data_IF_559778182922
#
_entry.id   IF_559778182922
#
_cell.length_a   1.000
_cell.length_b   1.000
_cell.length_c   1.000
_cell.angle_alpha   90.00
_cell.angle_beta   90.00
_cell.angle_gamma   90.00
#
_symmetry.space_group_name_H-M   'P 1'
#
loop_
_entity.id
_entity.type
_entity.pdbx_description
1 polymer ?
#
# COMPACT_ATOMS: atom_id res chain seq x y z
N UNK A 1 -0.93 17.43 0.82
CA UNK A 1 -0.46 15.84 1.25
C UNK A 1 0.19 16.67 2.36
N UNK A 2 0.25 15.52 3.61
CA UNK A 2 1.19 15.72 4.45
C UNK A 2 2.68 14.23 3.99
N UNK A 3 3.67 15.09 4.53
CA UNK A 3 5.19 14.13 4.98
C UNK A 3 5.25 12.07 4.86
N UNK A 4 3.95 12.34 5.32
CA UNK A 4 3.80 10.21 5.69
C UNK A 4 2.61 10.01 4.19
N UNK A 5 1.87 10.69 4.02
CA UNK A 5 0.86 10.50 3.08
C UNK A 5 1.53 10.47 1.95
N UNK A 6 2.47 11.45 1.42
CA UNK A 6 4.01 11.60 0.23
C UNK A 6 4.53 10.42 0.47
N UNK A 7 5.26 10.18 1.77
CA UNK A 7 6.15 8.24 1.67
C UNK A 7 5.30 7.16 1.19
N UNK A 8 4.27 7.17 2.02
CA UNK A 8 3.43 5.80 1.38
C UNK A 8 2.67 6.07 0.53
N UNK A 9 2.33 7.31 -0.66
CA UNK A 9 2.33 7.25 -1.87
C UNK A 9 3.57 7.12 -2.53
N UNK A 10 4.97 7.29 -2.36
CA UNK A 10 6.11 6.77 -3.02
C UNK A 10 6.36 5.47 -2.95
N UNK A 11 6.14 4.68 -1.72
CA UNK A 11 6.41 3.31 -1.80
C UNK A 11 4.90 2.25 -2.40
N UNK A 12 4.10 3.00 -2.64
CA UNK A 12 2.81 2.13 -3.42
C UNK A 12 3.25 2.53 -4.88
N UNK A 13 3.99 3.32 -5.14
CA UNK A 13 4.50 3.29 -7.06
C UNK A 13 5.65 2.34 -7.20
N UNK A 14 6.44 2.37 -6.08
CA UNK A 14 7.57 1.43 -6.41
C UNK A 14 7.07 -0.10 -6.22
N UNK A 15 6.23 -0.21 -5.17
CA UNK A 15 5.59 -1.75 -5.05
C UNK A 15 4.83 -2.23 -6.43
N UNK A 16 3.83 -1.21 -7.04
CA UNK A 16 3.45 -0.83 -8.21
C UNK A 16 4.30 -1.74 -9.06
N UNK A 17 5.28 -1.24 -9.73
CA UNK A 17 5.99 -1.84 -10.15
C UNK A 17 6.93 -3.43 -9.92
N UNK A 18 7.23 -3.12 -8.60
CA UNK A 18 7.32 -4.40 -8.06
C UNK A 18 6.22 -5.65 -8.59
N UNK A 19 5.26 -5.58 -8.29
CA UNK A 19 3.77 -6.15 -8.68
C UNK A 19 3.71 -6.66 -10.44
N UNK A 20 3.91 -5.67 -11.17
CA UNK A 20 3.94 -6.32 -12.32
C UNK A 20 5.60 -6.95 -12.48
N UNK A 21 6.51 -6.99 -11.97
CA UNK A 21 7.43 -8.15 -12.24
C UNK A 21 6.81 -9.69 -12.00
N UNK A 22 6.48 -9.65 -10.86
CA UNK A 22 6.21 -11.44 -9.80
C UNK A 22 4.61 -11.28 -10.41
N UNK A 23 4.12 -11.34 -11.47
CA UNK A 23 1.99 -11.37 -12.05
C UNK A 23 1.39 -11.52 -10.89
N UNK A 24 1.28 -10.72 -10.28
CA UNK A 24 0.53 -10.86 -8.89
C UNK A 24 -1.10 -10.59 -9.49
N UNK A 25 -2.18 -10.58 -8.53
CA UNK A 25 -3.11 -10.81 -8.73
C UNK A 25 -3.90 -8.81 -9.40
N UNK A 26 -4.72 -9.17 -10.29
CA UNK A 26 -5.02 -8.00 -10.42
C UNK A 26 -5.54 -7.11 -9.49
N UNK A 27 -6.33 -8.20 -8.07
CA UNK A 27 -7.12 -6.70 -7.23
C UNK A 27 -6.28 -6.36 -6.63
N UNK A 28 -4.88 -6.58 -6.25
CA UNK A 28 -3.82 -6.16 -5.45
C UNK A 28 -3.44 -5.13 -6.76
N UNK A 29 -2.85 -4.64 -7.81
CA UNK A 29 -3.05 -3.46 -8.63
C UNK A 29 -4.01 -2.87 -8.50
N UNK A 30 -5.67 -3.65 -8.31
CA UNK A 30 -6.29 -2.19 -8.25
C UNK A 30 -6.56 -1.35 -6.64
N UNK A 31 -6.15 -2.51 -5.81
CA UNK A 31 -5.90 -1.57 -4.37
C UNK A 31 -4.79 -0.89 -4.18
N UNK A 32 -3.65 -1.12 -4.68
CA UNK A 32 -2.40 -0.03 -5.03
C UNK A 32 -2.78 0.96 -5.58
N UNK A 33 -3.65 1.48 -7.10
CA UNK A 33 -3.85 2.46 -7.34
C UNK A 33 -5.24 2.95 -7.08
N UNK A 34 -6.02 2.41 -6.00
CA UNK A 34 -6.94 2.81 -5.57
C UNK A 34 -6.51 3.58 -4.14
N UNK A 35 -4.99 2.83 -3.76
CA UNK A 35 -4.56 3.90 -2.59
C UNK A 35 -3.91 5.31 -3.23
N UNK A 36 -3.30 4.76 -4.43
CA UNK A 36 -2.43 6.08 -5.26
C UNK A 36 -2.93 7.35 -5.31
N UNK A 37 -4.06 7.15 -5.97
CA UNK A 37 -5.54 7.55 -6.28
C UNK A 37 -6.09 8.77 -5.29
N UNK A 38 -6.50 7.80 -3.98
CA UNK A 38 -7.00 8.86 -3.03
C UNK A 38 -6.13 8.97 -2.05
N UNK A 39 -4.85 9.04 -2.47
CA UNK A 39 -3.40 10.15 -2.01
C UNK A 39 -3.03 11.15 -2.17
N UNK A 40 -3.22 11.22 -3.74
CA UNK A 40 -3.09 12.31 -4.91
C UNK A 40 -4.67 13.06 -4.90
N UNK A 41 -5.52 12.82 -4.53
CA UNK A 41 -6.86 13.05 -4.59
C UNK A 41 -7.19 13.67 -2.97
N UNK A 42 -6.28 13.73 -1.94
CA UNK A 42 -6.54 13.86 -0.88
C UNK A 42 -7.81 13.26 -0.40
N UNK A 43 -8.24 12.11 -0.94
CA UNK A 43 -9.37 10.90 -0.24
C UNK A 43 -8.75 10.07 0.89
N UNK A 44 -9.96 9.78 1.51
CA UNK A 44 -9.33 8.80 2.40
C UNK A 44 -9.37 7.33 1.60
N UNK A 45 -8.34 6.54 2.39
CA UNK A 45 -8.11 4.99 1.79
C UNK A 45 -8.98 4.65 1.86
N UNK A 46 -9.70 3.14 1.32
CA UNK A 46 -10.33 2.58 1.44
C UNK A 46 -9.88 1.50 2.51
N UNK A 47 -10.15 1.10 3.47
CA UNK A 47 -9.62 0.24 4.71
C UNK A 47 -9.38 -1.42 3.74
N UNK A 48 -10.59 -1.60 2.62
CA UNK A 48 -10.11 -3.01 2.43
C UNK A 48 -8.73 -3.31 1.40
N UNK A 49 -8.59 -1.75 1.01
CA UNK A 49 -7.09 -2.17 0.24
C UNK A 49 -6.28 -2.15 1.00
N UNK A 50 -6.19 -1.29 2.23
CA UNK A 50 -4.49 -1.11 2.99
C UNK A 50 -4.72 -3.11 3.26
N UNK A 51 -5.90 -3.78 3.95
CA UNK A 51 -5.96 -4.86 4.35
C UNK A 51 -5.45 -5.72 3.14
N UNK A 52 -5.82 -5.71 2.47
CA UNK A 52 -5.38 -6.56 0.48
C UNK A 52 -4.17 -6.59 0.41
N UNK A 53 -3.66 -5.45 0.57
CA UNK A 53 -1.76 -5.17 0.30
C UNK A 53 -1.14 -5.53 1.19
N UNK A 54 -1.30 -5.10 2.60
CA UNK A 54 -1.06 -6.08 3.81
C UNK A 54 -0.64 -7.57 3.92
N UNK A 55 -1.91 -8.03 3.97
CA UNK A 55 -1.47 -8.88 3.47
C UNK A 55 -1.39 -9.68 2.20
N UNK A 56 -1.48 -9.28 1.01
CA UNK A 56 -0.17 -9.70 0.36
C UNK A 56 0.89 -9.37 0.17
N UNK A 57 1.78 -9.18 0.86
CA UNK A 57 3.11 -8.46 1.13
C UNK A 57 3.56 -9.80 1.98
N UNK A 58 2.81 -9.75 3.43
CA UNK A 58 3.09 -10.87 4.61
C UNK A 58 2.82 -12.09 4.25
N UNK A 59 2.70 -11.97 3.13
CA UNK A 59 1.93 -13.71 2.76
C UNK A 59 3.72 -13.76 1.72
N UNK A 60 3.62 -13.09 0.08
CA UNK A 60 4.36 -13.15 -0.51
C UNK A 60 5.85 -12.64 -0.89
N UNK A 61 5.91 -11.35 0.09
CA UNK A 61 7.01 -10.88 -0.28
C UNK A 61 7.99 -10.91 1.09
N UNK A 62 7.66 -11.55 1.97
CA UNK A 62 8.63 -12.00 3.12
C UNK A 62 9.69 -11.71 3.01
N UNK A 63 10.87 -11.32 4.07
CA UNK A 63 12.21 -11.29 3.79
C UNK A 63 12.69 -10.46 3.20
N UNK A 64 11.56 -9.42 2.45
CA UNK A 64 12.13 -7.97 2.00
C UNK A 64 11.92 -6.91 2.67
N UNK A 65 12.62 -6.19 3.45
CA UNK A 65 12.76 -5.36 4.28
C UNK A 65 12.20 -3.92 3.67
N UNK A 66 12.15 -3.78 2.31
CA UNK A 66 11.66 -2.76 1.68
C UNK A 66 9.90 -3.04 1.87
N UNK A 67 9.58 -4.27 1.99
CA UNK A 67 8.24 -4.29 2.17
C UNK A 67 7.43 -4.51 3.15
N UNK A 68 8.32 -5.08 4.59
CA UNK A 68 8.24 -5.47 5.59
C UNK A 68 7.99 -4.08 6.08
N UNK A 69 9.02 -2.80 5.73
CA UNK A 69 9.05 -1.09 6.30
C UNK A 69 7.29 -0.92 5.61
N UNK A 70 6.69 -1.20 4.50
CA UNK A 70 5.57 -0.63 4.00
C UNK A 70 4.87 -1.38 4.34
N UNK A 71 4.63 -2.88 5.08
CA UNK A 71 3.36 -3.18 6.03
C UNK A 71 3.29 -2.54 7.41
N UNK A 72 4.55 -2.08 8.06
CA UNK A 72 4.59 -1.32 9.04
C UNK A 72 3.75 0.21 9.14
N UNK A 73 4.39 0.82 7.52
CA UNK A 73 3.68 2.28 7.00
C UNK A 73 2.01 2.03 7.06
N UNK A 74 1.59 0.93 6.36
CA UNK A 74 0.20 0.35 5.83
C UNK A 74 -0.96 0.39 7.47
N UNK A 75 -0.05 -0.54 8.26
CA UNK A 75 -0.57 -0.46 10.29
C UNK A 75 -0.80 1.02 10.36
N UNK A 76 0.30 1.96 10.55
CA UNK A 76 0.56 3.15 11.05
C UNK A 76 -1.19 3.55 10.29
N UNK A 77 -1.17 3.79 8.97
CA UNK A 77 -2.06 4.59 8.11
C UNK A 77 -3.62 3.61 8.61
N UNK A 78 -3.85 2.58 8.92
CA UNK A 78 -5.08 1.93 8.81
C UNK A 78 -5.59 2.24 10.94
N UNK A 79 -4.75 2.10 11.83
CA UNK A 79 -4.89 3.01 13.05
C UNK A 79 -5.10 4.60 12.93
N UNK A 80 -4.44 5.15 12.15
CA UNK A 80 -5.19 6.65 11.94
C UNK A 80 -6.14 7.38 11.94
N UNK A 81 -6.78 6.23 10.57
CA UNK A 81 -8.25 6.11 10.23
C UNK A 81 -9.07 5.31 10.51
N UNK A 82 -8.52 4.49 11.48
CA UNK A 82 -9.99 4.03 12.23
C UNK A 82 -9.97 4.34 13.64
N UNK A 83 -11.11 5.07 13.84
CA UNK A 83 -11.52 5.80 15.35
C UNK A 83 -11.72 4.40 16.17
#
# INVERSE_FOLDING_TARGET
MDEQSRGLRELLIFYKGYLGSVNAPRPIFEAVEGMVSALENERPIEPAHLQMVRFFIEDHDTGNPDYESMVETLKDYEERISP
#
